data_IF_293709486376
#
_entry.id   IF_293709486376
#
_cell.length_a   1.000
_cell.length_b   1.000
_cell.length_c   1.000
_cell.angle_alpha   90.00
_cell.angle_beta   90.00
_cell.angle_gamma   90.00
#
_symmetry.space_group_name_H-M   'P 1'
#
loop_
_entity.id
_entity.type
_entity.pdbx_description
1 polymer ?
#
# COMPACT_ATOMS: atom_id res chain seq x y z
N UNK A 1 11.61 6.89 20.36
CA UNK A 1 11.25 7.43 21.53
C UNK A 1 12.82 7.29 22.07
N UNK A 2 12.43 8.00 23.65
CA UNK A 2 13.69 8.26 24.73
C UNK A 2 13.58 6.98 25.26
N UNK A 3 14.91 6.30 25.25
CA UNK A 3 15.27 4.67 25.87
C UNK A 3 15.02 4.95 27.57
N UNK A 4 15.21 6.14 28.57
CA UNK A 4 15.19 6.23 29.66
C UNK A 4 13.16 6.57 29.80
N UNK A 5 12.65 7.47 29.52
CA UNK A 5 11.58 7.84 29.67
C UNK A 5 10.14 7.31 28.61
N UNK A 6 10.80 6.70 27.52
CA UNK A 6 9.83 6.01 26.83
C UNK A 6 8.60 7.27 25.87
N UNK A 7 9.20 8.30 26.37
CA UNK A 7 8.28 9.15 25.73
C UNK A 7 9.29 9.52 24.22
N UNK A 8 8.39 9.96 23.42
CA UNK A 8 7.94 10.42 22.13
C UNK A 8 9.34 11.60 21.91
N UNK A 9 10.31 11.18 21.00
CA UNK A 9 11.74 11.97 20.90
C UNK A 9 11.77 12.54 19.52
N UNK A 10 11.22 13.35 18.57
CA UNK A 10 11.64 13.86 17.53
C UNK A 10 13.03 14.08 17.40
N UNK A 11 14.27 14.10 17.93
CA UNK A 11 15.28 13.71 17.71
C UNK A 11 16.00 12.81 17.83
N UNK A 12 15.49 11.70 18.19
CA UNK A 12 15.61 10.04 18.34
C UNK A 12 15.40 9.80 17.18
N UNK A 13 14.25 9.87 17.01
CA UNK A 13 13.01 10.02 15.31
C UNK A 13 14.59 10.50 14.04
N UNK A 14 14.32 11.65 14.23
CA UNK A 14 15.55 11.67 13.27
C UNK A 14 16.92 11.61 12.86
N UNK A 15 17.16 11.59 14.30
CA UNK A 15 18.93 11.00 14.38
C UNK A 15 18.58 9.19 13.40
N UNK A 16 18.00 9.03 13.63
CA UNK A 16 17.60 7.36 13.18
C UNK A 16 17.60 7.07 11.72
N UNK A 17 16.32 8.05 11.73
CA UNK A 17 15.94 8.08 9.81
C UNK A 17 17.27 8.63 9.02
N UNK A 18 17.86 9.54 9.72
CA UNK A 18 19.02 10.32 9.07
C UNK A 18 20.25 9.51 9.24
N UNK A 19 20.22 8.22 9.72
CA UNK A 19 21.75 7.49 9.91
C UNK A 19 21.73 6.35 9.23
N UNK A 20 20.09 6.23 8.50
CA UNK A 20 19.60 5.10 7.38
C UNK A 20 19.77 5.40 6.11
N UNK A 21 20.86 5.95 5.11
CA UNK A 21 20.75 5.73 3.76
C UNK A 21 19.58 5.63 2.92
N UNK A 22 19.31 4.31 3.51
CA UNK A 22 18.61 2.91 3.07
C UNK A 22 17.21 3.84 2.87
N UNK A 23 16.84 4.11 4.33
CA UNK A 23 14.98 4.94 4.02
C UNK A 23 15.21 6.09 3.79
N UNK A 24 15.93 7.12 3.00
CA UNK A 24 15.75 8.25 2.72
C UNK A 24 14.42 8.40 1.94
N UNK A 25 14.48 7.55 0.99
CA UNK A 25 13.57 7.46 -0.12
C UNK A 25 11.92 7.35 0.49
N UNK A 26 11.94 6.39 1.49
CA UNK A 26 10.56 6.32 2.30
C UNK A 26 10.18 7.75 2.74
N UNK A 27 11.39 8.03 3.68
CA UNK A 27 10.74 9.38 4.14
C UNK A 27 10.74 10.48 3.60
N UNK A 28 11.20 10.78 2.52
CA UNK A 28 10.58 11.69 1.22
C UNK A 28 9.69 11.42 1.13
N UNK A 29 8.69 9.98 0.71
CA UNK A 29 7.65 9.78 0.16
C UNK A 29 6.65 10.23 1.87
N UNK A 30 6.85 9.80 2.83
CA UNK A 30 6.05 10.12 4.25
C UNK A 30 5.80 11.23 4.50
N UNK A 31 6.95 12.39 4.31
CA UNK A 31 6.97 13.40 4.92
C UNK A 31 6.72 14.69 3.87
N UNK A 32 6.42 14.17 2.39
CA UNK A 32 5.97 14.87 1.11
C UNK A 32 4.97 14.74 1.09
N UNK A 33 3.59 15.15 -0.07
CA UNK A 33 1.60 14.80 0.05
C UNK A 33 1.37 14.11 -0.03
N UNK A 34 2.30 12.97 -0.87
CA UNK A 34 2.26 11.66 -0.30
C UNK A 34 1.31 11.01 1.04
N UNK A 35 2.22 12.00 1.94
CA UNK A 35 2.07 11.40 3.06
C UNK A 35 0.46 11.18 4.03
N UNK A 36 0.21 12.46 3.14
CA UNK A 36 -1.07 12.89 3.68
C UNK A 36 -2.63 12.48 2.53
N UNK A 37 -2.56 11.82 2.53
CA UNK A 37 -3.82 11.51 1.32
C UNK A 37 -4.88 11.98 1.81
N UNK A 38 -5.88 12.29 1.24
CA UNK A 38 -7.50 12.87 1.44
C UNK A 38 -8.22 11.62 2.35
N UNK A 39 -8.09 10.88 1.53
CA UNK A 39 -9.07 9.66 1.88
C UNK A 39 -8.03 8.25 1.46
N UNK A 40 -8.68 7.09 2.19
CA UNK A 40 -8.38 5.83 1.19
C UNK A 40 -8.63 5.68 -0.04
N UNK A 41 -9.41 6.27 -0.34
CA UNK A 41 -10.53 5.83 -2.16
C UNK A 41 -9.10 7.02 -2.96
N UNK A 42 -8.52 7.79 -2.49
CA UNK A 42 -7.59 8.43 -3.57
C UNK A 42 -5.61 7.90 -2.93
N UNK A 43 -5.82 6.74 -2.97
CA UNK A 43 -4.62 6.32 -2.68
C UNK A 43 -4.07 4.82 -4.04
N UNK A 44 -3.43 4.94 -4.38
CA UNK A 44 -2.92 3.61 -4.75
C UNK A 44 -2.37 2.51 -3.27
N UNK A 45 -2.68 1.45 -4.12
CA UNK A 45 -2.48 -0.19 -3.51
C UNK A 45 -1.00 -0.39 -3.93
N UNK A 46 -0.14 -1.30 -3.23
CA UNK A 46 1.04 -2.14 -3.54
C UNK A 46 0.91 -3.19 -3.16
N UNK A 47 1.02 -4.50 -3.68
CA UNK A 47 1.48 -5.77 -2.96
C UNK A 47 3.04 -5.83 -3.21
N UNK A 48 3.77 -5.01 -1.96
CA UNK A 48 5.21 -4.85 -2.49
C UNK A 48 6.01 -5.80 -2.42
N UNK A 49 5.49 -6.77 -1.41
CA UNK A 49 5.98 -8.54 -1.95
C UNK A 49 6.36 -8.87 -2.94
N UNK A 50 6.89 -9.99 -3.34
CA UNK A 50 7.18 -10.81 -4.78
C UNK A 50 6.53 -12.14 -3.85
N UNK A 51 5.49 -12.29 -4.80
CA UNK A 51 4.79 -13.61 -5.05
C UNK A 51 4.60 -14.26 -6.17
N UNK A 52 4.51 -15.67 -6.16
CA UNK A 52 5.39 -16.60 -7.17
C UNK A 52 3.21 -17.75 -7.66
N UNK A 53 3.42 -17.38 -8.72
CA UNK A 53 2.20 -17.51 -9.75
C UNK A 53 2.85 -18.95 -10.53
N UNK A 54 2.01 -20.35 -10.66
CA UNK A 54 2.50 -21.51 -10.92
C UNK A 54 0.94 -21.70 -11.90
N UNK A 55 1.75 -21.89 -13.08
CA UNK A 55 0.39 -22.56 -14.38
C UNK A 55 0.44 -24.11 -13.98
N UNK A 56 -0.29 -24.24 -15.03
CA UNK A 56 -0.96 -25.76 -15.15
C UNK A 56 0.31 -26.73 -15.45
N UNK A 57 1.20 -25.95 -16.14
CA UNK A 57 2.47 -26.64 -16.77
C UNK A 57 3.92 -26.84 -15.42
N UNK A 58 3.34 -26.53 -13.96
CA UNK A 58 4.12 -25.90 -13.13
C UNK A 58 5.33 -25.26 -13.08
N UNK A 59 4.86 -24.08 -14.47
CA UNK A 59 6.10 -23.22 -14.73
C UNK A 59 5.98 -21.95 -13.94
N UNK A 60 6.75 -21.39 -13.05
CA UNK A 60 7.03 -20.60 -11.76
C UNK A 60 7.01 -19.29 -12.83
N UNK A 61 6.56 -18.06 -12.28
CA UNK A 61 6.40 -16.65 -12.41
C UNK A 61 6.71 -16.13 -11.25
N UNK A 62 7.09 -14.82 -11.13
CA UNK A 62 7.55 -13.97 -10.25
C UNK A 62 6.54 -12.74 -10.30
N UNK A 63 6.07 -12.11 -9.10
CA UNK A 63 4.17 -11.45 -9.74
C UNK A 63 4.39 -10.34 -8.46
N UNK A 64 4.78 -9.54 -8.84
CA UNK A 64 3.89 -7.85 -8.13
C UNK A 64 3.01 -7.62 -8.64
N UNK A 65 1.78 -7.29 -7.42
CA UNK A 65 0.61 -6.78 -7.63
C UNK A 65 0.41 -5.09 -7.50
N UNK A 66 -0.45 -4.45 -8.36
CA UNK A 66 -0.84 -2.74 -8.30
C UNK A 66 -1.99 -2.73 -8.34
N UNK A 67 -2.22 -1.78 -7.01
CA UNK A 67 -3.78 -1.24 -7.64
C UNK A 67 -4.00 0.39 -7.53
N UNK A 68 -4.33 0.53 -8.89
CA UNK A 68 -4.36 1.77 -9.29
C UNK A 68 -5.51 2.76 -9.20
N UNK A 69 -5.82 3.65 -8.46
CA UNK A 69 -7.43 4.46 -7.88
C UNK A 69 -7.55 4.98 -9.42
N UNK A 70 -9.12 4.27 -9.71
CA UNK A 70 -9.51 5.25 -10.20
C UNK A 70 -10.20 6.33 -10.01
N UNK A 71 -10.40 7.08 -8.65
CA UNK A 71 -11.06 8.16 -8.18
C UNK A 71 -9.80 9.19 -8.34
N UNK A 72 -8.81 8.92 -8.93
CA UNK A 72 -7.89 9.93 -8.88
C UNK A 72 -6.78 9.94 -7.83
N UNK A 73 -5.57 10.55 -7.50
CA UNK A 73 -4.99 10.79 -6.22
C UNK A 73 -5.54 12.72 -5.87
N UNK A 74 -5.69 12.49 -4.26
CA UNK A 74 -5.38 13.60 -3.76
C UNK A 74 -4.96 13.37 -2.39
N UNK A 75 -4.28 14.76 -2.30
CA UNK A 75 -3.42 14.80 -1.07
C UNK A 75 -4.41 16.05 -0.39
N UNK A 76 -3.85 16.08 0.72
CA UNK A 76 -4.57 17.29 2.06
C UNK A 76 -3.40 18.20 1.70
N UNK A 77 -3.01 19.26 1.98
CA UNK A 77 -2.66 20.12 2.60
C UNK A 77 -2.05 20.10 4.00
N UNK A 78 -1.01 20.66 4.43
CA UNK A 78 0.00 20.57 5.87
C UNK A 78 -1.39 21.11 6.84
N UNK A 79 -2.10 22.37 6.48
CA UNK A 79 -2.76 23.08 7.21
C UNK A 79 -4.29 22.21 7.75
N UNK A 80 -4.63 21.75 6.54
CA UNK A 80 -5.83 20.63 5.87
C UNK A 80 -5.80 19.87 7.12
N UNK A 81 -4.45 18.79 6.88
CA UNK A 81 -4.25 17.55 7.49
C UNK A 81 -4.10 17.87 9.11
N UNK A 82 -3.63 19.09 9.72
CA UNK A 82 -3.39 19.28 11.05
C UNK A 82 -4.79 19.52 11.77
N UNK A 83 -6.00 20.20 10.81
CA UNK A 83 -7.19 20.37 11.07
C UNK A 83 -8.00 19.44 11.50
N UNK A 84 -7.59 18.50 10.47
CA UNK A 84 -8.30 17.03 10.61
C UNK A 84 -8.09 15.81 11.76
N UNK A 85 -6.51 16.01 12.08
CA UNK A 85 -6.26 14.93 12.85
C UNK A 85 -6.75 15.44 14.10
N UNK A 86 -6.79 17.02 14.33
CA UNK A 86 -8.09 17.51 15.71
C UNK A 86 -8.70 17.37 16.09
N UNK A 87 -9.78 16.97 14.44
CA UNK A 87 -11.25 16.92 14.60
C UNK A 87 -11.91 15.87 14.66
N UNK A 88 -10.99 14.81 13.86
CA UNK A 88 -11.83 13.51 13.44
C UNK A 88 -10.77 12.54 12.78
N UNK A 89 -9.82 11.67 13.74
CA UNK A 89 -9.14 10.82 14.02
C UNK A 89 -9.05 9.43 12.65
N UNK A 90 -10.80 9.39 12.63
CA UNK A 90 -11.09 8.26 12.14
C UNK A 90 -11.51 8.76 10.32
N UNK A 91 -11.25 9.63 9.93
CA UNK A 91 -11.63 10.80 8.95
C UNK A 91 -11.83 9.99 7.80
N UNK A 92 -10.40 9.22 7.06
CA UNK A 92 -10.63 7.88 6.71
C UNK A 92 -11.38 6.98 6.62
N UNK A 93 -11.61 6.01 7.66
CA UNK A 93 -12.29 5.11 8.13
C UNK A 93 -14.02 6.01 8.05
N UNK A 94 -14.19 6.70 7.96
CA UNK A 94 -15.35 7.49 8.05
C UNK A 94 -15.73 7.61 6.60
N UNK A 95 -14.78 8.12 6.26
CA UNK A 95 -14.65 8.53 4.17
C UNK A 95 -15.10 7.39 3.76
N UNK A 96 -14.25 6.43 3.34
CA UNK A 96 -14.59 4.83 2.70
C UNK A 96 -16.30 4.60 3.25
N UNK A 97 -16.66 4.46 4.78
CA UNK A 97 -17.70 3.66 5.20
C UNK A 97 -18.87 4.20 4.04
N UNK A 98 -19.23 5.42 4.74
CA UNK A 98 -20.45 6.29 4.43
C UNK A 98 -20.23 6.29 2.63
N UNK A 99 -19.06 6.73 1.93
CA UNK A 99 -18.93 6.43 0.55
C UNK A 99 -19.78 4.99 0.14
N UNK A 100 -19.74 3.71 0.70
CA UNK A 100 -20.04 2.63 0.63
C UNK A 100 -21.45 2.57 0.61
N UNK A 101 -22.13 3.20 1.84
CA UNK A 101 -23.81 3.27 2.31
C UNK A 101 -24.31 4.22 1.70
N UNK A 102 -23.48 5.12 0.78
CA UNK A 102 -24.41 6.05 -0.11
C UNK A 102 -23.99 5.47 -1.60
N UNK A 103 -23.56 4.47 -1.77
CA UNK A 103 -23.29 3.90 -3.40
C UNK A 103 -22.23 4.36 -3.89
N UNK A 104 -21.76 5.42 -3.77
CA UNK A 104 -20.40 5.35 -3.85
C UNK A 104 -19.12 4.77 -3.98
N UNK A 105 -19.02 3.83 -4.80
CA UNK A 105 -18.34 2.29 -4.79
C UNK A 105 -16.66 2.64 -5.10
N UNK A 106 -15.64 3.01 -4.37
CA UNK A 106 -14.63 3.18 -4.64
C UNK A 106 -14.01 1.76 -5.66
N UNK A 107 -13.23 1.84 -6.86
CA UNK A 107 -12.42 1.20 -7.88
C UNK A 107 -10.96 1.42 -8.24
N UNK A 108 -10.38 0.36 -7.63
CA UNK A 108 -8.89 0.48 -8.15
C UNK A 108 -8.63 -0.79 -9.57
N UNK A 109 -7.85 -0.02 -10.70
CA UNK A 109 -7.14 -0.86 -11.96
C UNK A 109 -6.57 -2.16 -11.28
N UNK A 110 -6.54 -3.58 -11.10
CA UNK A 110 -5.98 -4.24 -10.59
C UNK A 110 -4.97 -4.64 -11.67
N UNK A 111 -3.59 -4.40 -11.29
CA UNK A 111 -2.60 -4.77 -12.54
C UNK A 111 -1.50 -5.50 -11.89
N UNK A 112 -0.81 -6.18 -12.57
CA UNK A 112 0.48 -6.94 -12.26
C UNK A 112 1.91 -6.90 -13.27
N UNK A 113 2.79 -6.93 -12.82
CA UNK A 113 4.10 -7.37 -13.30
C UNK A 113 4.13 -8.58 -13.19
N UNK A 114 4.59 -9.53 -14.16
CA UNK A 114 5.05 -10.56 -14.37
C UNK A 114 6.58 -10.35 -14.67
N UNK A 115 7.60 -11.48 -14.01
CA UNK A 115 8.66 -11.86 -14.29
C UNK A 115 9.12 -13.31 -14.51
N UNK A 116 9.50 -13.94 -15.51
CA UNK A 116 9.84 -15.20 -15.45
C UNK A 116 10.90 -15.72 -14.20
N UNK A 117 10.78 -17.23 -13.99
CA UNK A 117 11.58 -17.43 -12.68
C UNK A 117 12.98 -17.62 -13.20
N UNK A 118 13.61 -17.40 -14.29
CA UNK A 118 15.03 -17.62 -14.31
C UNK A 118 15.64 -15.81 -14.28
N UNK A 119 14.70 -15.37 -14.58
CA UNK A 119 15.32 -13.50 -15.31
C UNK A 119 15.59 -13.19 -13.31
N UNK A 120 15.01 -13.68 -12.48
CA UNK A 120 15.05 -12.65 -10.80
C UNK A 120 16.33 -12.52 -10.90
N UNK A 121 17.43 -14.13 -11.55
CA UNK A 121 18.77 -14.19 -11.28
C UNK A 121 19.92 -13.08 -11.73
N UNK A 122 19.40 -12.47 -12.76
CA UNK A 122 19.82 -11.60 -13.79
C UNK A 122 19.57 -10.35 -13.47
N UNK A 123 18.70 -9.68 -13.08
CA UNK A 123 18.45 -7.90 -12.93
C UNK A 123 19.57 -7.92 -11.57
N UNK A 124 19.88 -6.73 -11.40
CA UNK A 124 21.20 -5.95 -10.88
C UNK A 124 20.47 -5.46 -9.65
N UNK A 125 19.66 -6.12 -9.75
CA UNK A 125 18.81 -5.88 -7.82
C UNK A 125 17.98 -7.18 -7.49
N UNK A 126 18.10 -7.15 -6.41
CA UNK A 126 17.35 -7.91 -5.77
C UNK A 126 15.57 -8.01 -5.69
N UNK A 127 15.31 -8.55 -6.85
CA UNK A 127 13.92 -8.75 -7.26
C UNK A 127 12.41 -9.12 -5.80
N UNK A 128 13.32 -9.60 -4.76
CA UNK A 128 12.57 -9.93 -3.31
C UNK A 128 12.61 -9.20 -2.09
N UNK A 129 13.30 -8.10 -2.37
CA UNK A 129 13.42 -6.79 -1.75
C UNK A 129 12.26 -5.70 -1.66
N UNK A 130 11.55 -5.75 -0.76
CA UNK A 130 10.60 -4.92 -0.42
C UNK A 130 10.68 -3.44 -0.91
N UNK A 131 12.17 -2.82 -0.99
CA UNK A 131 12.43 -1.85 -0.97
C UNK A 131 12.89 -1.58 -2.43
N UNK A 132 13.02 -2.46 -3.62
CA UNK A 132 12.99 -2.49 -4.95
C UNK A 132 11.75 -2.11 -5.65
N UNK A 133 12.09 -1.47 -6.88
CA UNK A 133 10.89 -1.15 -7.64
C UNK A 133 11.25 -2.22 -8.75
N UNK A 134 10.18 -2.86 -9.53
CA UNK A 134 10.89 -3.74 -10.87
C UNK A 134 10.45 -2.66 -12.06
N UNK A 135 11.56 -1.87 -12.87
CA UNK A 135 11.36 -0.86 -13.41
C UNK A 135 10.27 -1.48 -15.08
N UNK A 136 9.31 -0.64 -14.72
CA UNK A 136 8.22 -1.20 -15.93
C UNK A 136 8.45 -1.11 -17.66
N UNK A 137 10.00 -0.53 -17.47
CA UNK A 137 10.45 -0.65 -18.92
C UNK A 137 10.35 -2.16 -19.21
N UNK A 138 10.98 -2.95 -18.19
CA UNK A 138 11.71 -4.20 -18.14
C UNK A 138 10.55 -5.16 -17.77
N UNK A 139 9.64 -5.01 -17.12
CA UNK A 139 8.42 -5.58 -16.48
C UNK A 139 7.25 -4.54 -16.92
N UNK A 140 6.47 -4.71 -18.02
CA UNK A 140 4.75 -3.66 -18.31
C UNK A 140 4.37 -4.21 -17.15
N UNK A 141 3.12 -3.08 -16.98
CA UNK A 141 2.39 -3.28 -16.05
C UNK A 141 1.11 -4.37 -16.92
N UNK A 142 0.71 -5.29 -16.50
CA UNK A 142 -0.51 -6.03 -17.27
C UNK A 142 -1.83 -5.91 -16.67
N UNK A 143 -2.83 -4.72 -17.41
CA UNK A 143 -4.20 -5.01 -17.02
C UNK A 143 -5.04 -6.19 -16.36
N UNK A 144 -5.07 -6.86 -15.27
CA UNK A 144 -5.66 -7.92 -14.89
C UNK A 144 -7.42 -8.13 -14.38
N UNK A 145 -7.81 -6.95 -13.70
CA UNK A 145 -9.41 -6.43 -13.78
C UNK A 145 -9.41 -5.25 -13.09
N UNK A 146 -10.35 -4.96 -12.20
CA UNK A 146 -11.28 -3.96 -11.19
C UNK A 146 -11.64 -4.74 -9.91
N UNK A 147 -10.73 -4.14 -8.82
CA UNK A 147 -11.46 -4.29 -7.81
C UNK A 147 -11.99 -3.21 -7.34
N UNK A 148 -13.60 -3.49 -7.32
CA UNK A 148 -14.69 -2.27 -6.61
C UNK A 148 -15.40 -3.11 -4.85
N UNK A 149 -14.78 -2.13 -4.22
CA UNK A 149 -15.28 -2.09 -2.86
C UNK A 149 -17.04 -1.48 -2.80
N UNK A 150 -18.03 -2.55 -2.71
CA UNK A 150 -19.28 -1.90 -2.72
C UNK A 150 -20.38 -2.43 -1.70
N UNK A 151 -19.53 -2.82 -0.50
CA UNK A 151 -20.28 -3.59 0.42
C UNK A 151 -19.66 -3.12 1.83
N UNK A 152 -20.18 -2.74 3.03
CA UNK A 152 -19.74 -2.93 4.17
C UNK A 152 -19.25 -4.20 5.04
N UNK A 153 -19.02 -4.34 5.83
CA UNK A 153 -19.08 -5.42 6.74
C UNK A 153 -20.65 -5.44 7.85
N UNK A 154 -21.14 -6.30 7.95
CA UNK A 154 -22.47 -5.86 8.77
C UNK A 154 -22.15 -6.06 10.45
N UNK A 155 -21.01 -6.80 10.62
CA UNK A 155 -20.38 -6.97 11.91
C UNK A 155 -18.82 -6.56 11.77
N UNK A 156 -18.46 -5.51 12.24
CA UNK A 156 -16.72 -5.08 12.29
C UNK A 156 -15.83 -6.14 13.19
N UNK A 157 -16.58 -6.62 14.00
CA UNK A 157 -15.73 -7.53 15.18
C UNK A 157 -15.62 -8.48 14.64
N UNK A 158 -16.89 -9.47 13.81
CA UNK A 158 -16.72 -10.50 13.67
C UNK A 158 -16.53 -11.01 12.32
N UNK A 159 -16.49 -9.48 11.59
CA UNK A 159 -16.58 -10.16 10.02
C UNK A 159 -15.16 -9.62 9.43
N UNK A 160 -14.42 -8.76 10.37
CA UNK A 160 -13.20 -8.32 10.31
C UNK A 160 -12.13 -7.95 11.02
N UNK A 161 -12.16 -7.69 12.30
CA UNK A 161 -11.06 -8.12 13.43
C UNK A 161 -10.93 -9.46 13.33
N UNK A 162 -11.62 -10.37 13.38
CA UNK A 162 -11.36 -12.11 13.52
C UNK A 162 -11.08 -12.60 12.18
N UNK A 163 -10.57 -11.83 11.12
CA UNK A 163 -10.30 -12.51 9.72
C UNK A 163 -9.08 -12.28 9.95
N UNK A 164 -8.06 -13.39 9.53
CA UNK A 164 -6.78 -13.68 9.80
C UNK A 164 -6.28 -13.84 7.92
N UNK A 165 -5.64 -12.91 7.42
CA UNK A 165 -4.93 -12.45 6.17
C UNK A 165 -3.63 -13.19 6.28
N UNK A 166 -3.94 -14.49 5.77
CA UNK A 166 -2.68 -15.37 5.56
C UNK A 166 -2.49 -15.89 4.36
N UNK A 167 -1.34 -15.39 3.56
CA UNK A 167 -1.49 -16.36 2.32
C UNK A 167 -1.45 -18.14 2.06
N UNK A 168 -1.09 -18.62 2.53
CA UNK A 168 -1.18 -19.81 3.01
C UNK A 168 -2.86 -20.54 3.20
N UNK A 169 -3.38 -19.36 3.60
CA UNK A 169 -5.13 -19.75 3.10
C UNK A 169 -6.18 -19.53 1.76
N UNK A 170 -4.94 -19.28 0.80
CA UNK A 170 -5.44 -18.98 -0.45
C UNK A 170 -5.96 -20.44 -1.22
N UNK A 171 -7.04 -20.51 -1.89
CA UNK A 171 -7.53 -22.19 -2.28
C UNK A 171 -6.70 -22.39 -3.70
#
# INVERSE_FOLDING_TARGET
RDPRTNMRSAKNMWDFWTSLPEALHQITIVMGERGIPATYRHMHGFGSHTFSFLNERRERHWVKFHFVSQQGIRNLTDAEAEAMIGKDRESHQRDLFESLENGDFPKWALKVQIMPEGDARKTPYNPFDLTKVWPHKDYPLIDVGIMELNRNPANFFADVEQSAFNPANVP
#
